data_IF_096226397825
#
_entry.id   IF_096226397825
#
_cell.length_a   1.000
_cell.length_b   1.000
_cell.length_c   1.000
_cell.angle_alpha   90.00
_cell.angle_beta   90.00
_cell.angle_gamma   90.00
#
_symmetry.space_group_name_H-M   'P 1'
#
loop_
_entity.id
_entity.type
_entity.pdbx_description
1 polymer ?
#
# COMPACT_ATOMS: atom_id res chain seq x y z
N UNK A 1 65.71 -13.25 -8.14
CA UNK A 1 65.86 -13.70 -6.88
C UNK A 1 64.81 -13.06 -5.60
N UNK A 2 63.42 -13.06 -5.84
CA UNK A 2 62.50 -11.48 -5.52
C UNK A 2 62.14 -12.02 -3.82
N UNK A 3 62.65 -11.51 -3.19
CA UNK A 3 61.93 -11.30 -1.49
C UNK A 3 60.35 -10.62 -1.46
N UNK A 4 59.68 -11.47 -0.90
CA UNK A 4 58.43 -11.77 -0.30
C UNK A 4 58.53 -11.11 1.00
N UNK A 5 58.39 -9.82 1.19
CA UNK A 5 58.15 -8.95 2.24
C UNK A 5 57.09 -9.99 2.82
N UNK A 6 56.59 -10.32 4.31
CA UNK A 6 55.62 -10.38 4.93
C UNK A 6 53.84 -9.40 5.21
N UNK A 7 53.25 -9.74 4.95
CA UNK A 7 51.52 -8.60 5.04
C UNK A 7 51.86 -9.02 6.56
N UNK A 8 51.89 -8.04 6.79
CA UNK A 8 51.34 -7.52 8.52
C UNK A 8 49.58 -8.04 9.09
N UNK A 9 49.42 -8.49 10.01
CA UNK A 9 47.84 -9.18 10.28
C UNK A 9 47.20 -7.94 10.35
N UNK A 10 45.76 -8.12 10.18
CA UNK A 10 44.59 -6.75 10.02
C UNK A 10 44.87 -6.76 11.61
N UNK A 11 44.61 -5.21 12.30
CA UNK A 11 44.49 -5.07 13.87
C UNK A 11 43.13 -4.85 13.77
N UNK A 12 43.05 -5.70 15.29
CA UNK A 12 41.74 -5.81 15.67
C UNK A 12 41.18 -4.65 16.76
N UNK A 13 40.34 -3.76 15.83
CA UNK A 13 39.98 -2.66 16.71
C UNK A 13 39.12 -2.98 17.60
N UNK A 14 39.32 -2.64 19.23
CA UNK A 14 38.98 -3.08 20.66
C UNK A 14 37.28 -2.38 20.10
N UNK A 15 36.83 -3.87 20.67
CA UNK A 15 35.51 -3.88 21.02
C UNK A 15 34.66 -2.65 22.21
N UNK A 16 34.26 -1.63 21.88
CA UNK A 16 33.88 -0.39 22.53
C UNK A 16 32.31 -0.96 23.00
N UNK A 17 31.56 -1.16 24.18
CA UNK A 17 30.15 -1.06 24.45
C UNK A 17 29.56 -0.16 23.14
N UNK A 18 28.57 -0.87 22.52
CA UNK A 18 27.56 -0.28 21.97
C UNK A 18 26.66 0.85 22.32
N UNK A 19 27.16 2.02 22.76
CA UNK A 19 26.24 3.27 23.56
C UNK A 19 25.32 3.34 22.11
N UNK A 20 24.52 3.55 22.74
CA UNK A 20 22.95 3.74 21.18
C UNK A 20 23.46 5.49 21.27
N UNK A 21 24.47 5.88 20.60
CA UNK A 21 24.58 7.30 20.47
C UNK A 21 22.93 7.99 19.90
N UNK A 22 22.18 8.62 20.97
CA UNK A 22 21.59 10.01 20.26
C UNK A 22 21.70 10.41 19.32
N UNK A 23 21.59 10.83 18.48
CA UNK A 23 21.88 11.94 16.92
C UNK A 23 21.83 12.93 17.58
N UNK A 24 22.61 13.74 17.81
CA UNK A 24 22.33 15.21 17.87
C UNK A 24 22.19 16.29 16.88
N UNK A 25 20.39 15.77 16.46
CA UNK A 25 19.71 15.89 15.23
C UNK A 25 18.40 15.41 14.93
N UNK A 26 17.66 16.26 14.06
CA UNK A 26 16.16 15.25 13.87
C UNK A 26 16.08 13.93 14.28
N UNK A 27 15.47 13.69 14.74
CA UNK A 27 15.42 11.90 15.23
C UNK A 27 14.58 11.21 13.72
N UNK A 28 14.94 9.70 13.78
CA UNK A 28 14.96 9.35 12.18
C UNK A 28 12.91 9.27 12.04
N UNK A 29 12.38 9.72 13.35
CA UNK A 29 11.19 9.65 13.05
C UNK A 29 10.48 10.60 12.62
N UNK A 30 10.96 11.85 13.23
CA UNK A 30 10.94 13.29 12.53
C UNK A 30 11.69 13.67 11.25
N UNK A 31 12.31 12.97 10.60
CA UNK A 31 12.93 13.22 9.56
C UNK A 31 12.69 12.36 8.31
N UNK A 32 11.57 11.24 8.66
CA UNK A 32 10.62 10.52 7.85
C UNK A 32 9.41 11.14 7.72
N UNK A 33 8.39 12.00 9.15
CA UNK A 33 7.00 12.35 8.29
C UNK A 33 7.62 13.50 7.68
N UNK A 34 8.88 14.65 7.89
CA UNK A 34 9.63 15.73 7.19
C UNK A 34 9.16 15.60 5.67
N UNK A 35 10.06 13.96 4.92
CA UNK A 35 10.12 13.54 4.08
C UNK A 35 8.43 13.25 3.30
N UNK A 36 7.71 12.66 4.09
CA UNK A 36 6.69 12.07 3.81
C UNK A 36 5.09 13.12 3.62
N UNK A 37 5.55 14.59 4.17
CA UNK A 37 4.88 15.84 4.04
C UNK A 37 5.33 16.58 2.75
N UNK A 38 6.62 16.18 2.22
CA UNK A 38 7.72 17.06 0.92
C UNK A 38 7.10 16.37 0.08
N UNK A 39 7.94 15.38 -0.19
CA UNK A 39 8.36 14.32 -1.46
C UNK A 39 7.19 13.26 -1.59
N UNK A 40 6.65 12.65 -0.83
CA UNK A 40 5.35 12.06 -1.40
C UNK A 40 4.93 12.09 -2.32
N UNK A 41 4.26 11.62 -3.03
CA UNK A 41 3.33 12.63 -4.51
C UNK A 41 3.29 14.43 -4.78
N UNK A 42 4.47 14.81 -4.27
CA UNK A 42 4.78 16.18 -4.77
C UNK A 42 3.74 17.08 -3.49
N UNK A 43 4.02 16.34 -2.50
CA UNK A 43 2.86 17.02 -1.08
C UNK A 43 1.59 16.45 -1.21
N UNK A 44 1.00 15.57 -2.51
CA UNK A 44 -0.21 15.62 -2.45
C UNK A 44 -0.38 14.04 -2.08
N UNK A 45 0.08 13.20 -1.18
CA UNK A 45 -0.19 11.82 -0.90
C UNK A 45 -1.82 11.85 0.10
N UNK A 46 -2.20 10.73 -0.45
CA UNK A 46 -3.91 10.79 0.49
C UNK A 46 -3.17 9.98 1.92
N UNK A 47 -3.77 10.16 3.15
CA UNK A 47 -3.72 9.68 4.24
C UNK A 47 -3.57 8.10 3.97
N UNK A 48 -3.85 7.10 3.50
CA UNK A 48 -3.83 5.91 3.48
C UNK A 48 -2.10 5.13 2.91
N UNK A 49 -1.84 6.38 2.03
CA UNK A 49 -0.80 6.58 1.21
C UNK A 49 0.39 6.43 2.07
N UNK A 50 0.66 7.44 2.96
CA UNK A 50 1.06 8.18 4.56
C UNK A 50 0.85 6.63 5.56
N UNK A 51 -0.26 6.65 5.89
CA UNK A 51 -0.13 5.49 6.97
C UNK A 51 0.32 3.58 6.45
N UNK A 52 0.17 3.37 4.96
CA UNK A 52 0.95 2.60 4.38
C UNK A 52 2.51 2.75 4.45
N UNK A 53 3.02 4.02 4.22
CA UNK A 53 4.21 4.46 4.53
C UNK A 53 4.98 4.24 5.69
N UNK A 54 4.40 4.58 6.81
CA UNK A 54 4.85 4.61 8.47
C UNK A 54 4.67 2.73 8.42
N UNK A 55 3.27 2.32 8.31
CA UNK A 55 3.34 1.15 8.88
C UNK A 55 4.70 0.01 7.89
N UNK A 56 4.54 0.47 6.94
CA UNK A 56 5.98 -0.26 5.95
C UNK A 56 7.59 -0.15 6.87
N UNK A 57 7.73 1.29 7.38
CA UNK A 57 8.86 1.79 7.75
C UNK A 57 8.88 1.11 8.90
N UNK A 58 7.54 1.29 10.10
CA UNK A 58 7.95 0.42 11.18
C UNK A 58 8.20 -0.81 11.05
N UNK A 59 7.94 -1.56 10.42
CA UNK A 59 8.39 -2.82 10.09
C UNK A 59 9.83 -3.11 9.86
N UNK A 60 10.28 -2.45 9.13
CA UNK A 60 11.57 -2.52 8.56
C UNK A 60 12.46 -1.94 10.27
N UNK A 61 11.98 -0.96 10.82
CA UNK A 61 13.09 -0.69 12.13
C UNK A 61 12.95 -1.55 13.13
N UNK A 62 11.68 -2.16 13.11
CA UNK A 62 11.11 -3.65 13.72
C UNK A 62 12.30 -4.61 13.54
N UNK A 63 11.80 -4.92 12.14
CA UNK A 63 13.76 -5.99 11.83
C UNK A 63 14.83 -5.67 12.29
N UNK A 64 15.22 -4.19 12.09
CA UNK A 64 16.49 -3.55 12.27
C UNK A 64 16.83 -4.35 14.17
N UNK A 65 15.82 -3.60 14.77
CA UNK A 65 16.26 -3.94 16.30
C UNK A 65 16.12 -5.40 16.31
N UNK A 66 15.14 -6.39 15.99
CA UNK A 66 15.39 -7.93 15.95
C UNK A 66 16.83 -8.44 15.69
N UNK A 67 16.97 -7.71 14.86
CA UNK A 67 18.32 -8.21 14.04
C UNK A 67 20.11 -7.26 14.62
N UNK A 68 19.53 -6.67 15.72
CA UNK A 68 20.76 -5.81 16.15
C UNK A 68 21.34 -4.84 14.92
N UNK A 69 20.60 -4.70 13.63
CA UNK A 69 21.25 -3.71 12.51
C UNK A 69 20.72 -2.41 12.93
N UNK A 70 21.87 -1.52 13.14
CA UNK A 70 22.13 -0.40 13.08
C UNK A 70 20.78 0.66 12.03
N UNK A 71 20.25 1.35 11.37
CA UNK A 71 19.67 1.77 10.89
C UNK A 71 20.54 2.99 10.14
N UNK A 72 21.27 3.69 11.07
CA UNK A 72 21.98 4.54 9.98
C UNK A 72 23.24 3.74 9.58
N UNK A 73 24.01 2.97 10.05
CA UNK A 73 25.15 1.86 9.23
C UNK A 73 24.97 1.48 8.63
N UNK A 74 23.51 0.94 7.98
CA UNK A 74 23.28 -0.46 7.47
C UNK A 74 24.01 -0.34 6.06
N UNK A 75 24.33 -1.37 5.62
CA UNK A 75 24.67 -1.51 4.07
C UNK A 75 24.16 -2.04 3.36
N UNK A 76 24.54 -2.26 2.03
CA UNK A 76 23.67 -3.39 1.14
C UNK A 76 23.52 -4.19 1.93
N UNK A 77 24.43 -5.50 2.46
CA UNK A 77 24.19 -6.65 3.07
C UNK A 77 23.06 -6.82 3.95
N UNK A 78 22.94 -5.56 4.92
CA UNK A 78 21.76 -5.61 5.90
C UNK A 78 20.47 -5.36 5.10
N UNK A 79 20.28 -4.79 4.17
CA UNK A 79 19.32 -4.95 2.82
C UNK A 79 18.84 -6.05 2.22
N UNK A 80 19.85 -6.59 2.04
CA UNK A 80 20.13 -8.21 1.07
C UNK A 80 19.23 -9.43 1.99
N UNK A 81 19.57 -8.83 3.37
CA UNK A 81 19.63 -9.61 4.69
C UNK A 81 17.73 -9.42 5.16
N UNK A 82 17.55 -8.75 4.68
CA UNK A 82 16.21 -8.08 4.85
C UNK A 82 15.38 -8.50 4.06
N UNK A 83 15.45 -8.65 2.67
CA UNK A 83 15.04 -9.15 1.64
C UNK A 83 15.00 -10.51 1.55
N UNK A 84 16.31 -11.36 1.75
CA UNK A 84 15.62 -12.54 2.16
C UNK A 84 14.65 -12.90 3.30
N UNK A 85 14.72 -11.93 4.98
CA UNK A 85 13.88 -12.55 5.48
C UNK A 85 12.47 -11.94 4.78
N UNK A 86 12.24 -10.92 4.16
CA UNK A 86 10.70 -10.89 3.26
C UNK A 86 10.46 -12.35 2.20
N UNK A 87 11.22 -12.65 1.76
CA UNK A 87 11.09 -13.83 0.97
C UNK A 87 10.17 -15.07 1.45
N UNK A 88 11.02 -15.01 2.77
CA UNK A 88 10.15 -16.39 3.28
C UNK A 88 8.95 -15.74 3.87
N UNK A 89 8.57 -14.90 3.98
CA UNK A 89 7.03 -14.36 4.34
C UNK A 89 5.93 -13.65 3.46
N UNK A 90 6.24 -13.32 2.72
CA UNK A 90 5.75 -12.34 1.65
C UNK A 90 5.35 -12.84 0.34
N UNK A 91 4.47 -12.69 -0.42
CA UNK A 91 4.76 -12.55 -2.15
C UNK A 91 5.31 -11.53 -2.56
N UNK A 92 5.76 -11.46 -3.83
CA UNK A 92 7.14 -10.57 -4.59
C UNK A 92 6.23 -9.13 -4.75
N UNK A 93 4.89 -8.96 -4.91
CA UNK A 93 4.16 -7.56 -4.81
C UNK A 93 4.50 -6.92 -3.55
N UNK A 94 4.40 -7.59 -2.43
CA UNK A 94 4.55 -7.24 -1.03
C UNK A 94 5.77 -6.61 -0.72
N UNK A 95 6.80 -7.59 -1.27
CA UNK A 95 8.21 -7.31 -1.06
C UNK A 95 8.93 -6.42 -1.76
N UNK A 96 8.19 -5.90 -3.08
CA UNK A 96 8.48 -5.05 -3.97
C UNK A 96 8.03 -3.66 -3.15
N UNK A 97 7.00 -3.36 -2.61
CA UNK A 97 6.62 -2.44 -1.76
C UNK A 97 7.38 -1.87 -0.65
N UNK A 98 7.48 -3.01 -0.05
CA UNK A 98 8.81 -3.26 1.63
C UNK A 98 9.47 -2.00 0.84
N UNK A 99 10.50 -3.35 0.17
CA UNK A 99 11.78 -2.18 -0.90
C UNK A 99 11.38 -0.85 -1.34
N UNK A 100 10.80 -0.97 -1.69
CA UNK A 100 10.40 0.96 -2.71
C UNK A 100 10.48 1.70 -1.16
N UNK A 101 9.37 1.47 -0.11
CA UNK A 101 9.14 2.26 1.28
C UNK A 101 10.74 2.67 1.76
N UNK A 102 11.43 1.37 2.30
CA UNK A 102 13.05 1.04 2.74
C UNK A 102 13.83 2.18 1.92
N UNK A 103 14.02 2.32 0.57
CA UNK A 103 14.50 3.14 -0.57
C UNK A 103 14.07 4.72 -0.72
N UNK A 104 12.71 5.03 -0.06
CA UNK A 104 12.51 6.24 0.45
C UNK A 104 12.73 6.52 1.52
N UNK A 105 12.68 5.91 2.57
CA UNK A 105 13.24 5.63 3.77
C UNK A 105 14.74 6.33 3.54
N UNK A 106 15.46 5.87 3.30
CA UNK A 106 17.27 6.06 2.94
C UNK A 106 17.33 7.44 2.31
N UNK A 107 16.28 7.82 1.06
CA UNK A 107 15.98 8.92 0.25
C UNK A 107 15.95 9.86 1.50
N UNK A 108 14.81 10.40 2.08
CA UNK A 108 14.74 11.30 3.67
C UNK A 108 16.17 11.54 4.83
N UNK A 109 16.43 10.20 4.85
CA UNK A 109 17.74 10.02 5.69
C UNK A 109 19.12 10.93 5.30
N UNK A 110 18.75 10.65 3.67
CA UNK A 110 20.06 11.55 2.76
C UNK A 110 19.71 12.68 2.79
N UNK A 111 18.52 13.43 2.64
CA UNK A 111 18.35 14.79 2.60
C UNK A 111 18.37 15.55 4.15
N UNK A 112 18.15 14.74 5.07
CA UNK A 112 18.15 15.15 6.24
C UNK A 112 19.62 15.43 7.23
N UNK A 113 20.62 14.93 5.75
CA UNK A 113 21.97 14.84 6.21
C UNK A 113 22.64 13.29 7.32
N UNK A 114 21.14 12.71 7.25
CA UNK A 114 22.40 11.66 8.66
C UNK A 114 22.88 10.44 8.00
N UNK A 115 22.34 10.08 6.62
CA UNK A 115 23.06 9.20 5.65
C UNK A 115 23.90 9.76 4.99
N UNK A 116 24.68 8.95 4.47
CA UNK A 116 25.56 9.73 2.92
C UNK A 116 25.66 9.06 1.37
N UNK A 117 24.89 7.39 2.00
CA UNK A 117 23.90 6.78 0.63
C UNK A 117 23.14 5.78 0.88
N UNK A 118 22.56 5.63 0.23
CA UNK A 118 21.07 5.18 0.31
C UNK A 118 21.74 2.96 -0.22
N UNK A 119 22.24 2.53 0.84
CA UNK A 119 21.94 0.68 0.62
C UNK A 119 21.28 0.37 0.02
N UNK A 120 19.97 0.86 -0.68
CA UNK A 120 18.69 -0.30 -0.62
C UNK A 120 18.46 0.56 -2.74
N UNK A 121 19.39 1.00 -3.18
CA UNK A 121 19.17 1.46 -4.18
C UNK A 121 19.04 0.62 -5.16
N UNK A 122 20.25 -0.41 -5.19
CA UNK A 122 19.96 -1.93 -6.03
C UNK A 122 20.16 -2.76 -5.97
N UNK A 123 18.88 -3.21 -4.50
CA UNK A 123 18.46 -4.54 -4.12
C UNK A 123 17.14 -4.57 -4.43
N UNK A 124 16.89 -5.30 -5.52
CA UNK A 124 15.30 -5.97 -6.44
C UNK A 124 14.41 -6.94 -5.77
N UNK A 125 13.42 -6.53 -5.63
CA UNK A 125 12.79 -7.98 -5.22
C UNK A 125 12.86 -8.95 -6.02
N UNK A 126 12.07 -10.34 -5.68
CA UNK A 126 12.67 -11.43 -6.92
C UNK A 126 11.48 -11.37 -7.40
N UNK A 127 12.00 -11.76 -8.97
CA UNK A 127 10.92 -11.71 -9.80
C UNK A 127 9.82 -12.53 -9.95
N UNK A 128 8.53 -11.95 -10.12
CA UNK A 128 7.41 -12.42 -10.26
C UNK A 128 7.22 -13.19 -11.64
N UNK A 129 7.55 -14.68 -10.97
CA UNK A 129 7.12 -15.90 -12.19
C UNK A 129 5.71 -15.90 -12.10
N UNK A 130 4.89 -15.39 -11.62
CA UNK A 130 2.86 -15.40 -11.43
C UNK A 130 2.50 -14.56 -12.72
N UNK A 131 3.52 -13.53 -13.65
CA UNK A 131 2.80 -13.23 -14.02
C UNK A 131 1.76 -13.37 -15.19
N UNK A 132 1.69 -14.78 -15.57
CA UNK A 132 0.89 -15.78 -16.09
C UNK A 132 -0.89 -16.01 -15.21
N UNK A 133 -1.17 -15.45 -13.89
CA UNK A 133 -2.31 -15.46 -13.30
C UNK A 133 -3.24 -14.94 -14.34
N UNK A 134 -3.86 -15.63 -14.84
CA UNK A 134 -5.14 -15.58 -15.69
C UNK A 134 -6.15 -14.92 -14.67
N UNK A 135 -6.23 -13.95 -14.77
CA UNK A 135 -7.88 -13.26 -14.25
C UNK A 135 -8.86 -13.63 -13.72
N UNK A 136 -8.95 -14.18 -12.83
CA UNK A 136 -10.44 -15.27 -12.82
C UNK A 136 -11.44 -13.93 -12.69
N UNK A 137 -12.30 -13.90 -13.25
CA UNK A 137 -13.50 -13.37 -13.68
C UNK A 137 -14.43 -14.31 -13.32
N UNK A 138 -16.29 -13.56 -12.80
CA UNK A 138 -16.99 -14.38 -12.44
C UNK A 138 -17.65 -14.74 -13.75
N UNK A 139 -18.06 -15.67 -14.40
CA UNK A 139 -18.88 -15.80 -15.23
C UNK A 139 -20.04 -15.12 -15.40
N UNK A 140 -21.07 -15.27 -15.96
CA UNK A 140 -22.42 -14.72 -16.15
C UNK A 140 -23.79 -15.79 -14.77
N UNK A 141 -23.44 -17.30 -14.79
CA UNK A 141 -23.77 -18.18 -14.24
C UNK A 141 -23.74 -17.81 -12.91
N UNK A 142 -22.24 -17.53 -12.55
CA UNK A 142 -21.67 -17.15 -11.59
C UNK A 142 -22.67 -15.77 -10.48
N UNK A 143 -22.44 -14.96 -11.40
CA UNK A 143 -22.88 -13.83 -10.66
C UNK A 143 -23.92 -13.85 -10.42
N UNK A 144 -24.95 -15.08 -11.30
CA UNK A 144 -26.54 -14.75 -10.91
C UNK A 144 -26.50 -15.65 -9.54
N UNK A 145 -25.99 -16.84 -9.20
CA UNK A 145 -25.93 -17.13 -8.26
C UNK A 145 -25.40 -16.65 -7.45
N UNK A 146 -24.65 -16.05 -7.03
CA UNK A 146 -24.53 -14.78 -5.61
C UNK A 146 -25.18 -13.98 -5.96
N UNK A 147 -25.99 -13.25 -6.68
CA UNK A 147 -27.31 -12.29 -6.50
C UNK A 147 -28.41 -13.25 -6.11
N UNK A 148 -28.44 -14.11 -6.44
CA UNK A 148 -29.59 -14.60 -5.85
C UNK A 148 -29.00 -15.68 -4.18
N UNK A 149 -28.40 -15.29 -3.75
CA UNK A 149 -27.78 -15.85 -2.70
C UNK A 149 -28.17 -14.43 -1.83
N UNK A 150 -27.76 -13.42 -1.95
CA UNK A 150 -28.42 -11.91 -1.56
C UNK A 150 -30.29 -12.00 -2.21
N UNK A 151 -31.09 -12.54 -2.18
CA UNK A 151 -31.90 -12.35 -2.85
C UNK A 151 -33.24 -12.15 -1.86
N UNK A 152 -33.09 -12.30 -0.74
CA UNK A 152 -34.03 -12.17 0.67
C UNK A 152 -34.39 -10.62 0.74
N UNK A 153 -35.01 -10.33 2.12
CA UNK A 153 -35.66 -9.16 2.12
C UNK A 153 -35.29 -8.72 3.54
N UNK A 154 -33.94 -8.91 4.25
CA UNK A 154 -33.50 -8.51 5.40
C UNK A 154 -32.85 -6.60 4.99
N UNK A 155 -32.64 -5.57 5.77
CA UNK A 155 -31.64 -4.87 5.01
C UNK A 155 -30.16 -5.16 5.08
N UNK A 156 -29.47 -5.89 5.39
CA UNK A 156 -28.34 -6.50 5.00
C UNK A 156 -28.52 -7.32 3.59
N UNK A 157 -29.40 -7.94 3.46
CA UNK A 157 -29.54 -8.83 2.55
C UNK A 157 -29.82 -8.11 0.96
N UNK A 158 -30.74 -6.62 1.33
CA UNK A 158 -30.52 -5.52 0.05
C UNK A 158 -29.79 -4.75 -0.08
N UNK A 159 -28.60 -4.70 0.89
CA UNK A 159 -27.66 -4.00 0.63
C UNK A 159 -26.82 -4.88 -0.06
N UNK A 160 -25.75 -5.83 0.41
CA UNK A 160 -25.31 -6.81 -0.41
C UNK A 160 -25.56 -6.99 -1.65
N UNK A 161 -27.02 -7.43 -2.36
CA UNK A 161 -27.41 -7.15 -3.26
C UNK A 161 -27.08 -5.73 -4.24
N UNK A 162 -27.02 -4.47 -3.82
CA UNK A 162 -27.11 -3.26 -4.52
C UNK A 162 -25.49 -3.12 -4.47
N UNK A 163 -24.93 -3.26 -3.69
CA UNK A 163 -22.99 -3.56 -3.53
C UNK A 163 -22.70 -4.26 -4.89
N UNK A 164 -22.93 -5.44 -4.86
CA UNK A 164 -22.86 -6.66 -5.38
C UNK A 164 -23.49 -6.07 -7.32
N UNK A 165 -24.12 -5.12 -7.27
CA UNK A 165 -25.17 -4.97 -8.71
C UNK A 165 -24.18 -3.74 -9.30
N UNK A 166 -23.86 -3.05 -7.72
CA UNK A 166 -23.13 -1.74 -8.69
C UNK A 166 -21.75 -2.13 -8.61
N UNK A 167 -20.55 -2.89 -7.96
CA UNK A 167 -19.70 -3.74 -8.66
C UNK A 167 -19.30 -4.41 -10.20
N UNK A 168 -20.51 -5.34 -10.11
CA UNK A 168 -20.77 -5.65 -11.62
C UNK A 168 -21.23 -5.02 -12.77
N UNK A 169 -22.01 -4.54 -12.46
CA UNK A 169 -23.01 -3.28 -13.53
C UNK A 169 -21.92 -2.12 -13.79
N UNK A 170 -21.68 -1.79 -12.83
CA UNK A 170 -20.95 -0.31 -12.94
C UNK A 170 -19.61 0.01 -13.12
N UNK A 171 -18.77 -1.31 -12.51
CA UNK A 171 -17.30 -1.44 -12.54
C UNK A 171 -16.81 -0.93 -10.96
N UNK A 172 -17.88 -0.56 -9.92
CA UNK A 172 -17.06 0.57 -8.98
C UNK A 172 -16.23 -0.59 -8.32
N UNK A 173 -15.37 0.12 -7.65
CA UNK A 173 -14.32 -0.53 -6.57
C UNK A 173 -14.91 -0.87 -5.54
N UNK A 174 -14.22 -2.31 -4.50
CA UNK A 174 -14.80 -1.77 -2.86
C UNK A 174 -14.81 -0.57 -2.67
N UNK A 175 -14.02 0.38 -2.41
CA UNK A 175 -13.66 1.74 -1.98
C UNK A 175 -14.70 2.67 -2.27
N UNK A 176 -15.13 2.31 -3.75
CA UNK A 176 -15.98 3.73 -4.18
C UNK A 176 -17.44 3.31 -3.77
N UNK A 177 -17.79 1.99 -3.45
CA UNK A 177 -18.96 1.90 -3.19
C UNK A 177 -19.23 1.80 -1.90
N UNK A 178 -17.91 1.50 -0.81
CA UNK A 178 -18.15 1.76 0.54
C UNK A 178 -18.38 3.72 0.96
N UNK A 179 -18.04 4.73 -0.05
CA UNK A 179 -17.85 6.26 0.04
C UNK A 179 -19.08 6.77 -0.42
N UNK A 180 -19.94 5.78 -1.41
CA UNK A 180 -21.68 6.39 -1.67
C UNK A 180 -21.83 6.86 -0.87
N UNK A 181 -22.50 7.83 -1.03
CA UNK A 181 -23.51 8.46 -0.09
C UNK A 181 -24.96 8.95 -1.32
N UNK A 182 -26.36 9.11 -0.21
CA UNK A 182 -27.58 9.45 -1.26
C UNK A 182 -27.36 10.32 -1.92
N UNK A 183 -26.20 11.48 -1.30
CA UNK A 183 -26.11 12.79 -2.62
C UNK A 183 -25.67 12.53 -3.97
N UNK A 184 -24.85 11.18 -3.86
CA UNK A 184 -24.18 10.77 -5.29
C UNK A 184 -24.66 10.68 -6.04
N UNK A 185 -26.19 10.25 -5.91
CA UNK A 185 -27.55 9.48 -6.71
C UNK A 185 -28.20 11.16 -7.40
N UNK A 186 -28.27 11.21 -9.01
CA UNK A 186 -28.69 12.04 -9.34
C UNK A 186 -30.08 11.74 -10.56
N UNK A 187 -30.88 12.50 -10.56
CA UNK A 187 -31.49 11.88 -11.73
C UNK A 187 -32.09 13.03 -12.79
N UNK A 188 -32.15 12.97 -13.71
CA UNK A 188 -32.20 13.92 -15.19
C UNK A 188 -33.10 13.58 -15.74
N UNK A 189 -34.54 13.82 -15.66
CA UNK A 189 -35.60 13.57 -16.20
C UNK A 189 -35.87 11.89 -16.07
N UNK A 190 -35.67 10.74 -17.48
CA UNK A 190 -35.60 9.69 -16.77
C UNK A 190 -34.67 8.49 -16.51
N UNK A 191 -33.24 9.11 -16.60
CA UNK A 191 -31.91 8.90 -16.48
C UNK A 191 -31.73 9.28 -15.04
N UNK A 192 -30.68 8.44 -14.40
CA UNK A 192 -30.36 8.40 -13.31
C UNK A 192 -28.82 8.36 -13.18
N UNK A 193 -28.40 8.95 -12.38
CA UNK A 193 -26.71 9.00 -12.62
C UNK A 193 -26.44 8.77 -11.49
N UNK A 194 -25.07 8.33 -10.75
CA UNK A 194 -23.82 8.01 -9.73
C UNK A 194 -22.73 8.90 -9.77
N UNK A 195 -22.21 9.69 -9.21
CA UNK A 195 -21.34 10.49 -9.06
C UNK A 195 -20.33 9.49 -8.19
N UNK A 196 -19.22 9.03 -8.85
CA UNK A 196 -18.42 8.08 -8.07
C UNK A 196 -16.73 8.91 -8.24
N UNK A 197 -16.69 9.22 -6.75
CA UNK A 197 -15.25 9.53 -6.45
C UNK A 197 -14.27 8.93 -6.32
N UNK A 198 -13.03 8.77 -7.38
CA UNK A 198 -11.73 7.70 -7.28
C UNK A 198 -10.66 8.78 -7.21
N UNK A 199 -9.40 8.17 -6.49
CA UNK A 199 -8.33 8.89 -5.92
C UNK A 199 -7.93 10.02 -6.12
N UNK A 200 -7.91 9.85 -7.67
CA UNK A 200 -7.40 11.56 -8.48
C UNK A 200 -8.64 11.50 -9.45
N UNK A 201 -9.60 11.39 -9.29
CA UNK A 201 -11.26 12.10 -10.69
C UNK A 201 -12.31 12.16 -10.06
N UNK A 202 -13.25 12.53 -10.49
CA UNK A 202 -15.04 11.94 -9.99
C UNK A 202 -15.11 12.33 -11.65
N UNK A 203 -16.17 10.98 -11.75
CA UNK A 203 -16.67 10.29 -13.14
C UNK A 203 -18.02 10.05 -12.74
N UNK A 204 -18.94 10.78 -13.35
CA UNK A 204 -20.20 10.71 -13.18
C UNK A 204 -21.14 9.82 -14.36
N UNK A 205 -21.07 8.55 -13.93
CA UNK A 205 -21.49 7.43 -14.97
C UNK A 205 -23.27 7.47 -15.12
N UNK A 206 -23.72 7.13 -16.46
CA UNK A 206 -25.30 6.76 -16.14
C UNK A 206 -25.27 5.22 -15.60
N UNK A 207 -26.18 4.92 -14.96
CA UNK A 207 -26.69 4.25 -14.40
C UNK A 207 -27.42 3.28 -16.01
N UNK A 208 -26.54 2.47 -16.14
CA UNK A 208 -26.83 1.44 -17.52
C UNK A 208 -28.49 0.54 -17.38
N UNK A 209 -29.43 0.68 -15.94
CA UNK A 209 -30.94 0.27 -16.16
C UNK A 209 -31.29 1.49 -15.10
N UNK A 210 -32.97 1.91 -15.50
CA UNK A 210 -33.85 2.34 -15.04
C UNK A 210 -33.87 1.25 -13.70
N UNK A 211 -34.11 0.12 -13.76
CA UNK A 211 -34.58 -0.88 -12.60
C UNK A 211 -33.47 -0.58 -11.15
N UNK A 212 -32.28 -0.61 -11.31
CA UNK A 212 -31.54 -0.21 -10.10
C UNK A 212 -31.51 0.94 -9.46
N UNK A 213 -32.16 2.13 -10.08
CA UNK A 213 -33.09 3.29 -9.40
C UNK A 213 -34.33 2.53 -8.37
N UNK A 214 -35.01 2.01 -9.15
CA UNK A 214 -35.97 1.16 -8.41
C UNK A 214 -36.12 0.50 -7.63
N UNK A 215 -35.04 -0.25 -7.69
CA UNK A 215 -34.78 -1.10 -5.75
C UNK A 215 -33.89 -0.22 -5.02
N UNK A 216 -33.30 0.99 -5.57
CA UNK A 216 -32.81 2.02 -4.52
C UNK A 216 -33.97 2.95 -3.79
N UNK A 217 -34.77 3.49 -4.84
CA UNK A 217 -36.02 4.53 -4.68
C UNK A 217 -37.17 3.28 -4.06
N UNK A 218 -37.71 2.30 -4.36
CA UNK A 218 -38.73 1.53 -3.80
C UNK A 218 -38.27 0.96 -2.30
N UNK A 219 -36.50 1.30 -2.01
CA UNK A 219 -36.53 0.99 -0.38
C UNK A 219 -36.95 2.28 0.67
N UNK A 220 -37.05 3.43 -0.32
CA UNK A 220 -36.89 4.82 0.31
C UNK A 220 -38.44 4.65 0.45
N UNK A 221 -39.32 4.46 -0.16
CA UNK A 221 -41.15 4.51 -0.09
C UNK A 221 -42.12 3.72 0.86
N UNK A 222 -40.94 3.13 1.74
CA UNK A 222 -41.54 2.75 2.79
C UNK A 222 -41.44 2.48 4.10
N UNK A 223 -40.75 3.85 4.47
CA UNK A 223 -40.33 4.87 5.43
C UNK A 223 -41.48 5.76 6.25
N UNK A 224 -42.37 4.99 5.56
CA UNK A 224 -43.97 6.02 5.90
C UNK A 224 -45.18 4.84 5.97
#
# INVERSE_FOLDING_TARGET
MLEFTPVSQPEVLPESPIELVEPKGKGLDEAFEEFLGFEVADGAASVDTINNYKSQTKMFLQWCIDTEVNPLLADKRHIQLYRKHLIEKYQPATIQLKLQVVRRFYDALIDSQLVKFNPAVNVKAPINKRSNVKIQYLELEQLTLLLKLAAGNSPKQKRDRVIVGLMALQGLRTIEVQRLSFGDFSRQGKKNFITVSAKRSQRRDKTKQSRFASYLWYSSLRQE
#
